data_IF_048500096677
#
_entry.id   IF_048500096677
#
_cell.length_a   1.000
_cell.length_b   1.000
_cell.length_c   1.000
_cell.angle_alpha   90.00
_cell.angle_beta   90.00
_cell.angle_gamma   90.00
#
_symmetry.space_group_name_H-M   'P 1'
#
loop_
_entity.id
_entity.type
_entity.pdbx_description
1 polymer ?
#
# COMPACT_ATOMS: atom_id res chain seq x y z
N UNK A 1 -49.20 -13.67 3.27
CA UNK A 1 -48.39 -12.02 2.73
C UNK A 1 -47.58 -11.28 4.00
N UNK A 2 -46.90 -10.76 3.30
CA UNK A 2 -45.58 -10.48 3.66
C UNK A 2 -46.34 -8.61 4.68
N UNK A 3 -46.10 -8.86 5.63
CA UNK A 3 -46.66 -7.93 6.93
C UNK A 3 -45.92 -6.63 6.02
N UNK A 4 -46.93 -5.24 5.77
CA UNK A 4 -46.44 -3.71 6.09
C UNK A 4 -45.38 -3.53 7.40
N UNK A 5 -44.20 -2.66 6.80
CA UNK A 5 -43.46 -2.08 8.31
C UNK A 5 -44.31 -1.36 8.40
N UNK A 6 -44.69 -0.99 9.49
CA UNK A 6 -45.18 0.18 10.29
C UNK A 6 -44.52 1.31 10.75
N UNK A 7 -44.98 2.70 9.90
CA UNK A 7 -44.71 4.11 10.39
C UNK A 7 -42.77 4.13 11.41
N UNK A 8 -43.19 3.74 12.59
CA UNK A 8 -42.07 3.58 13.46
C UNK A 8 -40.69 3.17 12.61
N UNK A 9 -41.36 1.80 12.50
CA UNK A 9 -39.82 0.93 11.77
C UNK A 9 -39.40 1.85 10.76
N UNK A 10 -40.03 2.57 9.67
CA UNK A 10 -39.87 3.54 8.67
C UNK A 10 -39.01 4.18 9.06
N UNK A 11 -39.53 5.25 10.02
CA UNK A 11 -38.99 6.57 10.77
C UNK A 11 -37.61 5.93 11.12
N UNK A 12 -37.13 5.10 11.92
CA UNK A 12 -35.80 4.68 12.49
C UNK A 12 -34.81 4.43 11.11
N UNK A 13 -35.52 3.50 10.08
CA UNK A 13 -34.62 3.07 9.36
C UNK A 13 -34.45 4.70 8.16
N UNK A 14 -35.42 5.88 7.96
CA UNK A 14 -34.56 6.56 7.20
C UNK A 14 -33.82 7.69 8.19
N UNK A 15 -33.58 7.54 9.26
CA UNK A 15 -33.00 8.05 10.37
C UNK A 15 -31.01 7.64 10.39
N UNK A 16 -31.64 6.01 10.15
CA UNK A 16 -30.07 5.25 10.04
C UNK A 16 -29.71 5.35 8.71
N UNK A 17 -30.44 5.53 7.25
CA UNK A 17 -29.74 5.80 6.41
C UNK A 17 -29.67 6.85 5.78
N UNK A 18 -30.54 8.42 6.95
CA UNK A 18 -29.30 9.56 7.01
C UNK A 18 -28.01 9.77 7.87
N UNK A 19 -27.74 9.08 8.80
CA UNK A 19 -26.73 8.79 9.83
C UNK A 19 -25.62 8.00 8.56
N UNK A 20 -26.15 6.76 8.09
CA UNK A 20 -24.76 6.16 6.85
C UNK A 20 -24.34 7.16 5.74
N UNK A 21 -25.71 8.01 5.08
CA UNK A 21 -25.16 8.69 4.22
C UNK A 21 -24.25 9.73 4.42
N UNK A 22 -24.52 10.70 5.99
CA UNK A 22 -23.60 11.50 6.35
C UNK A 22 -21.90 10.90 6.54
N UNK A 23 -21.74 9.44 7.44
CA UNK A 23 -20.61 9.08 7.39
C UNK A 23 -20.29 8.61 5.79
N UNK A 24 -20.97 7.96 4.68
CA UNK A 24 -20.07 8.16 3.53
C UNK A 24 -19.66 8.91 2.93
N UNK A 25 -20.62 10.47 3.13
CA UNK A 25 -20.34 11.24 2.41
C UNK A 25 -18.73 12.23 3.33
N UNK A 26 -18.56 11.82 4.18
CA UNK A 26 -17.31 12.58 5.57
C UNK A 26 -16.70 11.22 4.46
N UNK A 27 -16.64 9.77 4.57
CA UNK A 27 -15.52 8.59 3.91
C UNK A 27 -15.03 9.28 2.66
N UNK A 28 -15.67 9.90 1.95
CA UNK A 28 -15.72 10.39 0.08
C UNK A 28 -14.92 11.77 0.25
N UNK A 29 -14.72 12.43 1.52
CA UNK A 29 -14.41 13.61 1.40
C UNK A 29 -12.83 13.38 1.96
N UNK A 30 -12.63 12.23 3.17
CA UNK A 30 -11.34 12.44 3.71
C UNK A 30 -10.42 11.68 2.92
N UNK A 31 -11.05 10.51 1.74
CA UNK A 31 -10.12 9.74 0.13
C UNK A 31 -9.93 10.67 -0.08
N UNK A 32 -10.50 11.65 -1.08
CA UNK A 32 -10.45 12.94 -1.89
C UNK A 32 -8.58 13.38 -1.31
N UNK A 33 -8.90 14.21 -0.15
CA UNK A 33 -8.04 14.42 0.56
C UNK A 33 -6.89 13.57 0.94
N UNK A 34 -7.29 12.11 1.05
CA UNK A 34 -5.75 11.32 1.04
C UNK A 34 -5.31 11.23 0.03
N UNK A 35 -5.83 11.34 -1.49
CA UNK A 35 -5.48 10.73 -2.54
C UNK A 35 -4.85 12.16 -2.75
N UNK A 36 -5.03 13.18 -2.54
CA UNK A 36 -4.35 14.57 -3.18
C UNK A 36 -2.75 14.69 -2.14
N UNK A 37 -2.95 14.35 -0.62
CA UNK A 37 -1.69 13.78 0.09
C UNK A 37 -1.06 13.00 -0.38
N UNK A 38 -1.89 11.51 -1.01
CA UNK A 38 -0.60 10.91 -1.26
C UNK A 38 0.39 11.15 -2.58
N UNK A 39 -0.65 12.00 -3.42
CA UNK A 39 0.26 12.45 -4.68
C UNK A 39 1.37 13.57 -4.51
N UNK A 40 1.17 14.28 -3.00
CA UNK A 40 2.01 15.21 -3.17
C UNK A 40 3.24 14.16 -1.89
N UNK A 41 2.60 13.66 -1.23
CA UNK A 41 4.16 12.87 -0.77
C UNK A 41 5.03 12.09 -1.35
N UNK A 42 4.31 11.81 -2.88
CA UNK A 42 4.83 11.37 -3.89
C UNK A 42 6.16 11.92 -4.95
N UNK A 43 5.49 13.30 -5.16
CA UNK A 43 6.19 14.57 -5.84
C UNK A 43 7.37 14.64 -4.17
N UNK A 44 7.18 15.15 -3.10
CA UNK A 44 8.30 15.22 -2.39
C UNK A 44 9.32 14.11 -2.42
N UNK A 45 8.87 12.80 -2.49
CA UNK A 45 9.75 11.87 -2.14
C UNK A 45 10.42 11.52 -3.83
N UNK A 46 10.18 11.92 -4.73
CA UNK A 46 10.50 12.26 -6.28
C UNK A 46 12.13 13.47 -6.27
N UNK A 47 11.67 14.22 -5.34
CA UNK A 47 12.61 15.29 -5.33
C UNK A 47 13.72 14.98 -4.07
N UNK A 48 13.40 14.36 -3.27
CA UNK A 48 14.19 13.75 -2.36
C UNK A 48 15.29 13.17 -3.11
N UNK A 49 14.52 11.47 -4.02
CA UNK A 49 15.27 10.87 -4.72
C UNK A 49 16.55 11.49 -5.95
N UNK A 50 16.09 12.70 -6.18
CA UNK A 50 16.51 13.40 -7.28
C UNK A 50 17.96 14.00 -6.38
N UNK A 51 17.81 14.78 -5.07
CA UNK A 51 19.06 14.85 -4.23
C UNK A 51 19.96 14.21 -4.71
N UNK A 52 19.27 12.95 -3.83
CA UNK A 52 20.42 11.57 -3.36
C UNK A 52 20.99 10.72 -4.40
N UNK A 53 20.27 11.45 -5.38
CA UNK A 53 21.50 10.72 -6.53
C UNK A 53 22.98 11.33 -6.67
N UNK A 54 23.13 12.55 -6.36
CA UNK A 54 24.10 13.57 -6.35
C UNK A 54 25.34 12.48 -5.68
N UNK A 55 26.44 12.45 -5.99
CA UNK A 55 27.60 11.32 -5.39
C UNK A 55 28.01 12.17 -4.28
N UNK A 56 27.73 13.00 -3.36
CA UNK A 56 28.18 13.55 -1.91
C UNK A 56 27.46 12.83 -1.31
N UNK A 57 26.40 12.09 -1.65
CA UNK A 57 25.19 11.27 -0.65
C UNK A 57 25.76 10.27 -1.33
N UNK A 58 26.63 9.59 -2.03
CA UNK A 58 26.67 7.96 -2.16
C UNK A 58 27.07 7.00 -0.86
N UNK A 59 27.84 7.17 0.00
CA UNK A 59 27.59 6.71 1.15
C UNK A 59 27.25 7.13 2.27
N UNK A 60 25.89 8.12 1.89
CA UNK A 60 24.78 8.06 2.72
C UNK A 60 23.69 7.03 2.83
N UNK A 61 23.93 6.34 4.48
CA UNK A 61 22.33 5.13 4.19
C UNK A 61 21.22 5.60 5.41
N UNK A 62 21.54 6.92 6.00
CA UNK A 62 19.75 7.01 6.91
C UNK A 62 20.44 8.86 6.91
N UNK A 63 19.11 9.36 6.83
CA UNK A 63 19.03 10.38 6.98
C UNK A 63 17.92 10.91 8.13
N UNK A 64 17.79 12.05 8.46
CA UNK A 64 16.80 12.43 9.37
C UNK A 64 16.51 13.90 9.51
N UNK A 65 15.39 14.13 9.59
CA UNK A 65 14.66 15.54 9.57
C UNK A 65 15.48 16.04 11.30
N UNK A 66 15.41 17.55 10.75
CA UNK A 66 16.30 18.53 11.42
C UNK A 66 15.82 18.22 13.25
N UNK A 67 14.61 18.55 12.75
CA UNK A 67 13.62 18.26 14.41
C UNK A 67 13.99 16.88 14.83
N UNK A 68 14.71 15.70 14.33
CA UNK A 68 14.84 14.01 14.90
C UNK A 68 13.58 13.61 14.71
N UNK A 69 12.66 14.32 14.09
CA UNK A 69 10.96 13.63 14.19
C UNK A 69 10.87 12.08 13.19
N UNK A 70 11.41 12.08 12.01
CA UNK A 70 12.02 11.23 11.23
C UNK A 70 12.98 10.74 11.31
N UNK A 71 13.82 9.57 10.83
CA UNK A 71 14.37 9.01 10.22
C UNK A 71 14.27 7.84 8.85
N UNK A 72 14.39 8.33 7.83
CA UNK A 72 14.54 7.86 6.42
C UNK A 72 16.13 6.89 6.32
N UNK A 73 15.68 5.43 6.06
CA UNK A 73 16.96 4.80 4.94
C UNK A 73 16.56 5.14 3.85
N UNK A 74 17.72 5.50 2.95
CA UNK A 74 18.20 5.42 1.71
C UNK A 74 18.32 4.24 0.42
N UNK A 75 17.44 4.11 -0.03
CA UNK A 75 17.25 2.53 -1.37
C UNK A 75 17.95 3.05 -2.70
N UNK A 76 19.12 2.31 -2.54
CA UNK A 76 19.88 2.33 -3.97
C UNK A 76 19.53 1.71 -4.82
N UNK A 77 19.81 2.05 -6.68
CA UNK A 77 19.03 1.17 -7.35
C UNK A 77 20.10 -0.42 -6.45
N UNK A 78 19.17 -1.65 -6.72
CA UNK A 78 19.58 -3.14 -6.61
C UNK A 78 19.84 -3.23 -4.71
N UNK A 79 19.14 -2.20 -4.18
CA UNK A 79 19.29 -2.61 -2.70
C UNK A 79 18.12 -3.00 -1.98
N UNK A 80 16.82 -3.35 -3.00
CA UNK A 80 15.94 -3.61 -2.89
C UNK A 80 14.43 -4.11 -3.59
N UNK A 81 13.52 -4.68 -3.38
CA UNK A 81 12.44 -5.39 -4.16
C UNK A 81 11.08 -4.52 -4.35
N UNK A 82 10.92 -4.28 -5.07
CA UNK A 82 9.41 -3.44 -5.36
C UNK A 82 8.57 -4.94 -4.49
N UNK A 83 7.32 -4.31 -3.91
CA UNK A 83 6.01 -5.27 -3.30
C UNK A 83 5.36 -6.00 -4.45
N UNK A 84 5.20 -6.76 -3.72
CA UNK A 84 4.46 -8.34 -4.59
C UNK A 84 3.07 -7.20 -4.75
N UNK A 85 1.99 -7.04 -6.07
CA UNK A 85 0.27 -6.69 -5.28
C UNK A 85 -0.31 -7.89 -5.33
N UNK A 86 0.35 -9.18 -5.77
CA UNK A 86 -0.63 -10.44 -5.34
C UNK A 86 -0.09 -10.63 -3.65
N UNK A 87 -0.69 -11.15 -2.22
CA UNK A 87 0.38 -11.51 -1.85
C UNK A 87 0.23 -12.87 -1.76
N UNK A 88 1.91 -13.35 -1.18
CA UNK A 88 2.54 -14.68 -1.48
C UNK A 88 1.18 -15.89 -0.28
N UNK A 89 0.35 -15.66 -0.12
CA UNK A 89 -0.49 -16.73 0.70
C UNK A 89 -1.64 -16.82 -0.70
N UNK A 90 -2.36 -15.89 -1.11
CA UNK A 90 -3.55 -16.00 -1.74
C UNK A 90 -2.59 -16.57 -3.18
N UNK A 91 -1.91 -16.35 -3.60
CA UNK A 91 -1.16 -17.15 -4.66
C UNK A 91 -0.99 -18.46 -4.56
N UNK A 92 -0.72 -18.78 -3.65
CA UNK A 92 -0.72 -20.05 -3.02
C UNK A 92 -1.98 -20.93 -2.86
N UNK A 93 -2.48 -20.21 -2.33
CA UNK A 93 -4.19 -20.90 -2.28
C UNK A 93 -5.05 -20.70 -3.92
N UNK A 94 -4.62 -19.71 -4.54
CA UNK A 94 -5.27 -20.13 -5.92
C UNK A 94 -4.50 -21.05 -6.90
N UNK A 95 -3.53 -21.48 -6.75
CA UNK A 95 -2.27 -22.42 -7.42
C UNK A 95 -3.00 -23.73 -6.84
N UNK A 96 -3.54 -24.25 -5.56
CA UNK A 96 -3.85 -25.06 -5.20
C UNK A 96 -5.02 -25.72 -5.44
N UNK A 97 -6.01 -24.68 -5.39
CA UNK A 97 -7.68 -24.96 -6.14
C UNK A 97 -7.75 -25.05 -7.20
N UNK A 98 -6.27 -24.70 -7.99
CA UNK A 98 -6.82 -25.46 -9.60
C UNK A 98 -5.67 -25.79 -10.35
N UNK A 99 -4.55 -26.26 -9.67
CA UNK A 99 -3.51 -27.61 -9.15
C UNK A 99 -3.34 -28.84 -9.29
N UNK A 100 -4.39 -28.36 -7.71
CA UNK A 100 -4.11 -29.29 -6.28
C UNK A 100 -2.82 -28.87 -5.42
N UNK A 101 -2.96 -29.83 -4.58
CA UNK A 101 -1.73 -29.92 -3.77
C UNK A 101 -0.51 -29.86 -4.00
N UNK A 102 -0.71 -30.84 -5.02
CA UNK A 102 0.49 -31.66 -5.06
C UNK A 102 1.55 -30.64 -6.44
N UNK A 103 1.26 -30.12 -7.40
CA UNK A 103 1.46 -29.39 -8.44
C UNK A 103 1.46 -27.84 -8.23
N UNK A 104 0.46 -27.44 -7.01
CA UNK A 104 0.22 -25.69 -7.09
C UNK A 104 1.90 -25.26 -6.24
N UNK A 105 2.21 -26.01 -5.36
CA UNK A 105 3.63 -25.62 -4.68
C UNK A 105 4.65 -25.20 -5.49
N UNK A 106 5.06 -26.45 -6.67
CA UNK A 106 5.96 -26.53 -7.72
C UNK A 106 6.13 -25.11 -8.80
N UNK A 107 4.38 -25.22 -8.97
CA UNK A 107 4.01 -23.46 -9.97
C UNK A 107 4.50 -22.51 -8.93
N UNK A 108 3.98 -22.59 -8.30
CA UNK A 108 4.15 -21.30 -7.23
C UNK A 108 5.90 -20.96 -6.99
N UNK A 109 6.67 -21.87 -6.87
CA UNK A 109 8.09 -21.72 -6.94
C UNK A 109 8.86 -21.08 -8.00
N UNK A 110 8.40 -21.24 -9.01
CA UNK A 110 8.62 -21.26 -10.24
C UNK A 110 8.07 -19.41 -10.87
N UNK A 111 6.73 -19.38 -10.35
CA UNK A 111 6.58 -17.63 -10.30
C UNK A 111 7.11 -16.84 -9.44
N UNK A 112 7.20 -17.61 -8.43
CA UNK A 112 8.48 -16.70 -6.89
C UNK A 112 9.48 -16.73 -7.47
N UNK A 113 10.35 -17.41 -7.90
CA UNK A 113 11.29 -17.30 -8.21
C UNK A 113 11.86 -16.21 -9.63
N UNK A 114 11.16 -16.72 -10.67
CA UNK A 114 10.89 -15.63 -11.89
C UNK A 114 10.46 -13.98 -11.46
N UNK A 115 9.58 -14.23 -10.79
CA UNK A 115 8.92 -12.24 -10.49
C UNK A 115 9.92 -12.21 -10.01
N UNK A 116 10.17 -13.00 -8.56
CA UNK A 116 11.09 -11.81 -7.89
C UNK A 116 12.53 -11.47 -8.51
N UNK A 117 13.02 -11.79 -9.77
CA UNK A 117 13.98 -11.42 -10.41
C UNK A 117 13.77 -9.80 -10.79
N UNK A 118 12.43 -10.04 -11.31
CA UNK A 118 11.77 -8.97 -11.78
C UNK A 118 11.58 -7.49 -11.10
N UNK A 119 11.34 -8.05 -9.89
CA UNK A 119 11.39 -7.01 -8.34
C UNK A 119 12.59 -6.03 -8.32
N UNK A 120 13.51 -6.07 -8.50
CA UNK A 120 14.50 -5.58 -8.23
C UNK A 120 14.20 -4.23 -8.54
N UNK A 121 14.75 -3.21 -7.26
CA UNK A 121 14.41 -2.05 -7.82
C UNK A 121 15.45 -1.33 -8.74
N UNK A 122 15.80 -0.47 -9.59
CA UNK A 122 16.53 -0.24 -10.24
C UNK A 122 16.56 1.41 -10.55
N UNK A 123 16.11 1.97 -9.42
CA UNK A 123 15.63 3.28 -9.06
C UNK A 123 15.84 3.45 -7.65
N UNK A 124 16.64 4.55 -7.05
CA UNK A 124 16.90 5.15 -5.44
C UNK A 124 15.36 5.90 -5.37
N UNK A 125 15.14 5.38 -3.95
CA UNK A 125 14.16 5.47 -3.15
C UNK A 125 14.46 5.68 -1.68
N UNK A 126 13.35 6.23 -0.71
CA UNK A 126 13.60 6.37 1.04
C UNK A 126 12.30 5.68 1.21
N UNK A 127 12.60 5.25 2.57
CA UNK A 127 12.15 4.35 3.04
C UNK A 127 11.80 5.16 4.51
N UNK A 128 11.00 5.38 5.26
CA UNK A 128 10.70 5.79 6.72
C UNK A 128 11.53 4.58 7.61
N UNK A 129 11.68 4.76 8.27
CA UNK A 129 12.31 3.72 9.46
C UNK A 129 11.71 4.37 10.74
N UNK A 130 11.38 3.92 11.73
CA UNK A 130 10.90 3.96 13.29
C UNK A 130 12.75 4.34 13.84
N UNK A 131 12.25 4.98 14.74
CA UNK A 131 13.92 5.29 16.17
C UNK A 131 13.40 3.64 16.46
N UNK A 132 15.14 3.66 16.51
CA UNK A 132 15.64 2.29 17.28
C UNK A 132 15.77 2.77 18.60
#
# INVERSE_FOLDING_TARGET
MAAQPNAEILQGLREEMRNYTQVDNRLRELNKQTHALREQRTLVADRITTIIQDPVFATVQRLQTADGSAAFRVIRPDEGFKPWSLSKGMLMEYLNQHLGPERGPVCYRYIHDTHQATLKNTEYGIQRVDRE
#
